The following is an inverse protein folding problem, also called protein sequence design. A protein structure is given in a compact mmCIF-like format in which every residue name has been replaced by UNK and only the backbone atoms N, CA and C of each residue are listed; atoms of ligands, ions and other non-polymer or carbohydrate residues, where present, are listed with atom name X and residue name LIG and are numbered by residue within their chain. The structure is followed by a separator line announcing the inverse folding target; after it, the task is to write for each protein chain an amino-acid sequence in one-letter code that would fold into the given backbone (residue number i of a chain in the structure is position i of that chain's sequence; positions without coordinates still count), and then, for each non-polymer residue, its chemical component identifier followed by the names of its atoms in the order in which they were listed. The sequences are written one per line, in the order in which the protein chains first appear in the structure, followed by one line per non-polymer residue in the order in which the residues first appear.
data_IF_169779216729
#
_entry.id   IF_169779216729
#
_cell.length_a   1.000
_cell.length_b   1.000
_cell.length_c   1.000
_cell.angle_alpha   90.00
_cell.angle_beta   90.00
_cell.angle_gamma   90.00
#
_symmetry.space_group_name_H-M   'P 1'
#
loop_
_entity.id
_entity.type
_entity.pdbx_description
1 polymer ?
#
# COMPACT_ATOMS: atom_id res chain seq x y z
N UNK A 1 -8.76 13.92 -2.29
CA UNK A 1 -10.38 11.95 -2.99
C UNK A 1 -9.17 12.14 -4.43
N UNK A 2 -9.52 10.50 -4.68
CA UNK A 2 -9.18 10.39 -5.71
C UNK A 2 -10.00 10.83 -6.75
N UNK A 3 -9.48 10.87 -8.21
CA UNK A 3 -10.04 11.18 -8.75
C UNK A 3 -10.88 9.58 -9.52
N UNK A 4 -11.97 9.85 -10.32
CA UNK A 4 -12.83 8.69 -10.64
C UNK A 4 -12.03 7.28 -11.54
N UNK A 5 -11.21 8.22 -12.36
CA UNK A 5 -10.32 7.58 -13.16
C UNK A 5 -9.23 7.02 -12.92
N UNK A 6 -8.83 7.41 -11.39
CA UNK A 6 -7.38 6.62 -10.69
C UNK A 6 -8.11 5.98 -9.92
N UNK A 7 -8.83 5.73 -9.33
CA UNK A 7 -9.69 4.60 -8.54
C UNK A 7 -10.10 3.29 -9.40
N UNK A 8 -10.79 3.57 -10.71
CA UNK A 8 -11.05 2.61 -11.72
C UNK A 8 -9.64 1.85 -12.19
N UNK A 9 -8.57 2.50 -12.42
CA UNK A 9 -7.22 2.09 -12.33
C UNK A 9 -6.62 1.54 -11.43
N UNK A 10 -6.63 1.62 -10.29
CA UNK A 10 -6.29 1.24 -8.78
C UNK A 10 -7.36 -0.03 -9.08
N UNK A 11 -8.62 -0.04 -9.03
CA UNK A 11 -9.11 -1.64 -8.82
C UNK A 11 -8.85 -2.37 -10.28
N UNK A 12 -8.69 -2.37 -11.30
CA UNK A 12 -7.77 -2.82 -12.12
C UNK A 12 -6.85 -3.10 -12.33
N UNK A 13 -6.02 -2.42 -11.60
CA UNK A 13 -4.47 -3.09 -11.00
C UNK A 13 -4.28 -3.86 -9.96
N UNK A 14 -5.45 -3.89 -8.44
CA UNK A 14 -5.77 -4.66 -8.19
C UNK A 14 -5.90 -6.29 -8.29
N UNK A 15 -7.03 -6.23 -8.90
CA UNK A 15 -7.77 -7.45 -9.68
C UNK A 15 -6.48 -8.34 -10.51
N UNK A 16 -5.21 -7.25 -11.58
CA UNK A 16 -4.37 -8.02 -12.13
C UNK A 16 -3.50 -8.43 -10.84
N UNK A 17 -3.03 -7.74 -10.08
CA UNK A 17 -1.92 -8.27 -8.89
C UNK A 17 -2.72 -9.76 -8.24
N UNK A 18 -3.73 -9.57 -7.99
CA UNK A 18 -4.71 -10.70 -7.43
C UNK A 18 -4.44 -11.95 -8.66
N UNK A 19 -4.86 -11.51 -9.58
CA UNK A 19 -4.44 -12.60 -11.17
C UNK A 19 -3.08 -13.24 -10.66
N UNK A 20 -2.36 -12.50 -10.36
CA UNK A 20 -0.66 -13.16 -10.19
C UNK A 20 -0.28 -14.06 -9.35
N UNK A 21 -1.27 -14.18 -8.31
CA UNK A 21 -1.40 -14.33 -7.12
C UNK A 21 -0.64 -13.43 -5.71
N UNK A 22 -0.64 -11.91 -6.06
CA UNK A 22 0.19 -11.32 -5.56
C UNK A 22 -0.81 -11.02 -4.05
N UNK A 23 -0.63 -11.19 -3.01
CA UNK A 23 -1.22 -11.30 -2.19
C UNK A 23 -1.62 -9.31 -1.04
N UNK A 24 -2.56 -8.86 -1.37
CA UNK A 24 -2.80 -7.48 -0.69
C UNK A 24 -3.26 -6.98 0.41
N UNK A 25 -2.79 -5.87 0.88
CA UNK A 25 -3.37 -5.64 2.65
C UNK A 25 -3.47 -4.46 2.17
N UNK A 26 -4.05 -3.46 3.12
CA UNK A 26 -4.72 -2.20 3.47
C UNK A 26 -4.21 -2.15 5.40
N UNK A 27 -3.27 -0.63 5.51
CA UNK A 27 -2.48 -0.31 6.79
C UNK A 27 -3.09 1.05 6.37
N UNK A 28 -3.56 1.44 7.28
CA UNK A 28 -4.41 2.63 7.87
C UNK A 28 -4.29 3.27 9.33
N UNK A 29 -3.80 4.82 9.50
CA UNK A 29 -3.84 5.58 10.64
C UNK A 29 -5.50 5.39 11.58
N UNK A 30 -6.47 4.99 10.58
CA UNK A 30 -7.73 5.63 10.91
C UNK A 30 -8.19 4.51 11.74
N UNK A 31 -9.08 4.37 12.59
CA UNK A 31 -9.72 3.55 13.31
C UNK A 31 -10.07 2.42 12.64
N UNK A 32 -9.94 1.13 13.27
CA UNK A 32 -10.11 0.06 12.44
C UNK A 32 -11.57 -0.32 11.85
N UNK A 33 -12.84 0.12 12.62
CA UNK A 33 -13.83 -0.18 12.13
C UNK A 33 -14.24 0.68 10.76
N UNK A 34 -13.73 1.97 10.93
CA UNK A 34 -13.99 2.73 9.79
C UNK A 34 -12.92 2.34 8.45
N UNK A 35 -12.03 1.96 8.66
CA UNK A 35 -10.68 1.40 7.64
C UNK A 35 -12.32 0.17 6.77
N UNK A 36 -12.50 -0.67 7.86
CA UNK A 36 -12.97 -1.98 7.05
C UNK A 36 -14.28 -2.05 6.71
N UNK A 37 -14.95 -0.58 7.15
CA UNK A 37 -15.87 -0.23 6.26
C UNK A 37 -16.06 0.54 5.12
N UNK A 38 -15.15 1.26 4.99
CA UNK A 38 -14.47 2.20 3.58
C UNK A 38 -14.26 0.98 2.68
N UNK A 39 -13.33 0.14 3.13
CA UNK A 39 -12.22 -0.80 1.38
C UNK A 39 -13.51 -1.92 1.24
N UNK A 40 -14.40 -1.76 2.44
CA UNK A 40 -15.30 -3.00 1.73
C UNK A 40 -16.40 -2.60 0.71
N UNK A 41 -16.56 -1.34 1.30
CA UNK A 41 -18.02 -0.54 0.73
C UNK A 41 -16.91 -0.14 -0.93
N UNK A 42 -15.57 0.27 -1.39
CA UNK A 42 -15.06 0.60 -2.41
C UNK A 42 -14.39 -0.26 -3.24
N UNK A 43 -14.05 -1.27 -2.53
CA UNK A 43 -13.85 -2.64 -3.14
C UNK A 43 -14.09 -4.17 -2.99
N UNK A 44 -15.48 -4.39 -1.78
CA UNK A 44 -15.82 -5.73 -1.91
C UNK A 44 -15.02 -6.30 -0.36
N UNK A 45 -15.25 -7.81 -0.17
CA UNK A 45 -14.99 -8.27 1.08
C UNK A 45 -13.45 -9.07 0.41
N UNK A 46 -13.46 -9.39 -0.98
CA UNK A 46 -12.26 -10.19 -1.09
C UNK A 46 -11.46 -9.59 -1.89
N UNK A 47 -11.29 -8.51 -1.96
CA UNK A 47 -9.93 -8.03 -2.69
C UNK A 47 -8.97 -7.67 -1.87
N UNK A 48 -8.96 -7.55 -0.72
CA UNK A 48 -7.52 -7.97 0.20
C UNK A 48 -7.33 -9.33 1.20
N UNK A 49 -6.23 -9.27 1.44
CA UNK A 49 -6.13 -10.51 1.80
C UNK A 49 -6.05 -10.08 3.60
N UNK A 50 -5.72 -9.06 3.62
CA UNK A 50 -5.64 -8.21 5.47
C UNK A 50 -6.30 -7.11 4.84
N UNK A 51 -6.94 -5.98 6.00
CA UNK A 51 -7.52 -4.97 5.84
C UNK A 51 -7.40 -4.80 8.07
N UNK A 52 -6.24 -3.55 7.78
CA UNK A 52 -6.32 -3.25 9.25
C UNK A 52 -6.20 -1.41 9.41
N UNK A 53 -6.79 -1.32 10.40
CA UNK A 53 -6.80 -0.03 10.92
C UNK A 53 -6.22 0.16 12.04
N UNK A 54 -6.33 1.03 12.67
CA UNK A 54 -5.55 1.72 14.13
C UNK A 54 -6.61 1.22 15.17
N UNK A 55 -5.96 -0.18 16.25
CA UNK A 55 -6.75 -0.50 17.28
C UNK A 55 -6.22 -0.18 18.45
N UNK A 56 -6.84 -0.02 19.39
CA UNK A 56 -5.92 0.08 20.66
C UNK A 56 -5.18 -0.56 20.91
N UNK A 57 -4.27 -0.22 21.58
CA UNK A 57 -2.64 -0.49 21.68
C UNK A 57 -2.25 -0.76 20.65
N UNK A 58 -2.16 -0.55 19.45
CA UNK A 58 -1.59 -0.67 18.61
C UNK A 58 -0.42 0.79 18.04
N UNK A 59 0.58 0.79 17.78
CA UNK A 59 1.41 2.01 17.40
C UNK A 59 1.05 2.05 15.95
N UNK A 60 1.04 3.61 15.68
CA UNK A 60 0.34 4.66 14.66
C UNK A 60 1.98 4.65 13.70
N UNK A 61 1.59 4.97 12.09
CA UNK A 61 2.22 5.17 11.44
C UNK A 61 2.92 6.25 11.79
N UNK A 62 4.23 6.81 11.59
CA UNK A 62 5.20 5.92 10.66
C UNK A 62 5.90 4.71 11.55
N UNK A 63 5.53 4.23 12.45
CA UNK A 63 6.27 3.16 13.21
C UNK A 63 5.95 1.87 12.18
N UNK A 64 7.12 1.35 12.18
CA UNK A 64 6.53 0.00 10.99
C UNK A 64 6.35 -1.49 11.75
N UNK A 65 5.81 -1.23 12.82
CA UNK A 65 5.48 -2.85 13.78
C UNK A 65 4.04 -3.33 12.64
N UNK A 66 2.64 -2.41 12.63
CA UNK A 66 1.78 -3.02 12.14
C UNK A 66 2.46 -3.75 10.50
N UNK A 67 3.01 -2.88 9.99
CA UNK A 67 3.14 -3.49 8.39
C UNK A 67 4.72 -4.68 8.73
N UNK A 68 5.47 -5.00 9.91
CA UNK A 68 5.63 -6.30 9.93
C UNK A 68 4.74 -7.46 10.55
N UNK A 69 4.11 -7.18 11.02
CA UNK A 69 2.88 -8.26 11.81
C UNK A 69 1.86 -8.46 10.31
N UNK A 70 1.38 -7.50 9.41
CA UNK A 70 1.03 -7.79 8.33
C UNK A 70 1.59 -8.76 7.08
N UNK A 71 3.20 -8.12 7.09
CA UNK A 71 4.18 -9.49 6.19
C UNK A 71 3.92 -11.02 6.83
N UNK A 72 4.10 -10.77 8.38
CA UNK A 72 4.19 -11.86 9.01
C UNK A 72 2.86 -12.72 8.82
N UNK A 73 1.71 -12.18 8.83
CA UNK A 73 0.40 -12.72 8.47
C UNK A 73 0.23 -13.48 7.37
N UNK A 74 0.63 -12.38 6.00
CA UNK A 74 0.96 -12.68 4.31
C UNK A 74 2.11 -13.63 4.28
N UNK A 75 2.49 -14.21 5.46
CA UNK A 75 4.24 -14.93 5.22
C UNK A 75 4.43 -14.65 3.82
N UNK A 76 5.11 -13.78 4.04
CA UNK A 76 6.28 -13.22 3.24
C UNK A 76 7.00 -11.85 3.80
N UNK A 77 8.06 -12.09 2.96
CA UNK A 77 9.71 -11.06 3.92
C UNK A 77 8.95 -9.77 3.66
N UNK A 78 9.47 -8.54 4.51
CA UNK A 78 9.02 -7.03 4.49
C UNK A 78 10.20 -6.89 3.11
N UNK A 79 11.27 -7.55 3.06
CA UNK A 79 11.70 -7.54 1.67
C UNK A 79 11.40 -7.48 0.43
N UNK A 80 10.52 -8.57 0.30
CA UNK A 80 9.34 -9.17 -0.79
C UNK A 80 7.99 -8.06 -1.07
N UNK A 81 7.78 -7.32 -0.20
CA UNK A 81 6.97 -6.39 -0.01
C UNK A 81 7.09 -5.38 -0.99
N UNK A 82 5.78 -4.74 -1.11
CA UNK A 82 5.65 -3.12 -2.28
C UNK A 82 4.77 -2.34 -0.58
N UNK A 83 5.33 -1.46 -0.15
CA UNK A 83 4.75 0.07 0.11
C UNK A 83 3.95 0.87 -0.35
N UNK A 84 2.95 1.05 -0.76
CA UNK A 84 2.56 2.12 -1.59
C UNK A 84 1.79 2.87 -0.56
N UNK A 85 1.60 4.14 -0.80
CA UNK A 85 1.24 5.61 -0.29
C UNK A 85 1.73 6.76 -0.90
N UNK A 86 0.52 7.54 -0.58
CA UNK A 86 0.53 9.16 -1.03
C UNK A 86 1.34 9.86 -0.05
N UNK A 87 1.77 10.42 1.01
CA UNK A 87 2.26 10.65 2.27
C UNK A 87 4.01 10.20 2.69
N UNK A 88 3.94 11.28 3.46
CA UNK A 88 5.53 11.34 3.90
C UNK A 88 5.68 9.96 4.66
N UNK A 89 4.76 9.75 5.90
CA UNK A 89 4.11 9.41 7.05
C UNK A 89 4.36 7.76 6.03
N UNK A 90 3.13 7.30 5.02
CA UNK A 90 3.91 6.37 4.17
C UNK A 90 4.93 5.96 3.94
N UNK A 91 5.71 6.54 3.44
CA UNK A 91 7.81 6.63 2.94
C UNK A 91 8.27 5.99 4.08
N UNK A 92 7.63 6.84 5.26
CA UNK A 92 8.41 6.62 6.40
C UNK A 92 8.31 5.18 6.94
N UNK A 93 7.02 5.25 7.11
CA UNK A 93 6.47 3.52 7.39
C UNK A 93 7.30 2.37 6.54
N UNK A 94 7.10 2.68 5.17
CA UNK A 94 7.72 1.57 4.67
C UNK A 94 9.53 1.35 4.42
N UNK A 95 9.86 2.70 4.59
CA UNK A 95 11.22 2.28 4.87
C UNK A 95 11.88 1.94 6.19
N UNK A 96 11.35 2.21 7.11
CA UNK A 96 11.46 1.80 8.85
C UNK A 96 10.61 0.20 8.57
N UNK A 97 9.91 -0.36 8.07
CA UNK A 97 9.69 -1.69 7.87
C UNK A 97 11.02 -2.18 6.92
N UNK A 98 11.71 -1.72 6.23
CA UNK A 98 12.60 -2.18 5.04
C UNK A 98 11.54 -3.03 3.69
N UNK A 99 10.76 -2.14 3.36
CA UNK A 99 9.75 -2.67 2.05
C UNK A 99 9.92 -1.72 1.38
N UNK A 100 9.86 -2.22 -0.23
CA UNK A 100 10.49 -1.16 -1.09
C UNK A 100 8.83 -0.54 -1.56
N UNK A 101 9.50 1.42 -0.99
CA UNK A 101 8.20 2.03 -1.15
C UNK A 101 7.96 2.93 -1.93
N UNK A 102 6.74 2.79 -2.51
CA UNK A 102 6.24 3.18 -4.36
C UNK A 102 5.13 4.67 -3.59
N UNK A 103 5.53 5.91 -4.29
CA UNK A 103 5.15 6.90 -3.71
C UNK A 103 3.99 7.33 -5.37
N UNK A 104 2.65 7.69 -4.86
CA UNK A 104 1.72 8.03 -5.80
C UNK A 104 1.68 9.12 -5.68
N UNK A 105 1.45 10.03 -7.05
CA UNK A 105 0.97 11.43 -7.40
C UNK A 105 -0.53 11.70 -7.56
N UNK A 106 -1.43 10.63 -7.64
CA UNK A 106 -2.99 11.08 -7.48
C UNK A 106 -3.29 11.37 -6.19
N UNK A 107 -2.66 11.07 -4.50
CA UNK A 107 -3.14 11.60 -3.91
C UNK A 107 -2.95 13.26 -3.38
N UNK A 108 -2.50 13.51 -2.11
CA UNK A 108 -2.76 14.88 -1.54
C UNK A 108 -1.48 15.30 -1.86
N UNK A 109 -0.22 14.58 -1.32
CA UNK A 109 1.10 15.39 -1.66
C UNK A 109 1.54 15.12 -2.84
N UNK A 110 2.54 15.74 -2.89
CA UNK A 110 3.39 16.63 -4.03
C UNK A 110 4.74 15.24 -4.62
N UNK A 111 5.56 15.34 -5.51
CA UNK A 111 7.31 14.57 -5.97
C UNK A 111 7.31 14.80 -4.60
N UNK A 112 7.60 16.41 -4.58
CA UNK A 112 8.86 16.56 -3.70
C UNK A 112 8.64 16.56 -2.29
N UNK A 113 7.59 16.45 -1.61
CA UNK A 113 7.48 15.61 -0.46
C UNK A 113 7.56 13.77 -0.94
N UNK A 114 7.52 12.85 -1.75
CA UNK A 114 7.66 12.03 -1.67
C UNK A 114 9.10 11.62 -1.55
N UNK A 115 9.57 12.64 -2.91
CA UNK A 115 11.45 12.12 -2.23
C UNK A 115 11.62 12.24 -1.70
N UNK A 116 11.80 13.63 -0.89
CA UNK A 116 12.67 13.70 0.91
C UNK A 116 12.22 12.94 1.67
N UNK A 117 10.99 12.22 0.91
CA UNK A 117 11.52 10.74 2.27
C UNK A 117 11.20 9.66 1.80
N UNK A 118 12.02 9.64 0.84
CA UNK A 118 12.80 8.41 0.43
C UNK A 118 12.33 7.27 0.00
N UNK A 119 10.70 7.71 -1.07
CA UNK A 119 10.15 6.73 -2.04
C UNK A 119 11.61 6.12 -2.82
N UNK A 120 11.33 4.99 -3.03
CA UNK A 120 12.19 4.39 -4.01
C UNK A 120 11.82 4.41 -5.59
N UNK A 121 10.52 4.70 -5.50
CA UNK A 121 9.64 5.15 -6.89
C UNK A 121 8.31 5.83 -6.79
N UNK A 122 7.96 7.04 -7.53
CA UNK A 122 7.17 7.57 -7.56
C UNK A 122 6.52 7.28 -8.86
N UNK A 123 4.88 7.09 -8.65
CA UNK A 123 4.56 6.98 -10.12
C UNK A 123 3.03 7.94 -10.36
N UNK A 124 2.65 7.87 -11.38
CA UNK A 124 1.61 9.28 -11.79
C UNK A 124 0.32 7.93 -12.15
N UNK A 125 0.43 6.50 -12.40
CA UNK A 125 -0.83 5.84 -12.74
C UNK A 125 -0.81 4.51 -12.30
N UNK A 126 -1.83 4.39 -11.67
CA UNK A 126 -1.94 2.40 -11.13
C UNK A 126 -1.60 1.46 -11.65
N UNK A 127 -1.56 1.61 -12.99
CA UNK A 127 -1.31 0.78 -13.48
C UNK A 127 0.44 0.40 -13.64
N UNK A 128 0.95 1.13 -13.39
CA UNK A 128 2.94 1.45 -13.21
C UNK A 128 3.17 0.21 -12.12
N UNK A 129 1.91 -0.02 -11.08
CA UNK A 129 2.31 -0.69 -10.18
C UNK A 129 2.30 -2.08 -10.72
N UNK A 130 1.75 -2.47 -11.83
CA UNK A 130 1.61 -3.73 -12.26
C UNK A 130 3.31 -4.06 -13.13
N UNK A 131 3.67 -2.83 -13.28
CA UNK A 131 4.89 -3.05 -14.07
C UNK A 131 6.13 -3.29 -13.12
N UNK A 132 6.03 -2.90 -12.51
CA UNK A 132 6.80 -2.42 -11.04
C UNK A 132 6.75 -3.98 -10.20
N UNK A 133 6.04 -4.50 -9.63
CA UNK A 133 5.70 -5.95 -9.58
C UNK A 133 6.46 -6.94 -10.89
N UNK A 134 6.27 -6.82 -11.94
CA UNK A 134 7.01 -7.65 -13.07
C UNK A 134 8.40 -8.13 -12.45
N UNK A 135 8.89 -6.54 -12.14
CA UNK A 135 10.30 -6.26 -12.76
C UNK A 135 10.91 -7.33 -11.15
N UNK A 136 10.04 -7.01 -9.71
CA UNK A 136 10.11 -7.72 -8.87
C UNK A 136 9.82 -9.32 -8.84
N UNK A 137 9.51 -9.57 -9.37
CA UNK A 137 9.15 -10.68 -9.03
C UNK A 137 10.21 -11.74 -10.35
N UNK A 138 10.71 -11.31 -10.96
CA UNK A 138 11.63 -11.62 -12.12
C UNK A 138 13.13 -11.42 -11.31
N UNK A 139 13.40 -11.16 -9.70
CA UNK A 139 14.49 -10.69 -9.24
C UNK A 139 14.61 -11.24 -8.05
N UNK A 140 13.59 -12.44 -7.45
CA UNK A 140 13.12 -13.36 -6.37
C UNK A 140 14.46 -14.67 -6.70
#
# INVERSE_FOLDING_TARGET
LYKVTAFEGMKMTLEGLKSRGVKLAVLSNKPHEATALAIKGLFGEQMFDVVWGLRPGMKRKPAPDNAWKIAEELQVQPKDCMYIGDTNTDMQTGKAAGMYTVGVLWGFRDRKELEENHADVIIEKPEEILRIQEGRACSS
#
